data_IF_925188806443
#
_entry.id   IF_925188806443
#
_cell.length_a   1.000
_cell.length_b   1.000
_cell.length_c   1.000
_cell.angle_alpha   90.00
_cell.angle_beta   90.00
_cell.angle_gamma   90.00
#
_symmetry.space_group_name_H-M   'P 1'
#
loop_
_entity.id
_entity.type
_entity.pdbx_description
1 polymer ?
#
# COMPACT_ATOMS: atom_id res chain seq x y z
N UNK A 1 14.86 9.31 2.74
CA UNK A 1 15.73 7.95 3.46
C UNK A 1 14.07 7.57 4.35
N UNK A 2 14.33 6.17 4.07
CA UNK A 2 13.62 5.51 4.74
C UNK A 2 14.50 4.56 5.99
N UNK A 3 14.13 5.33 7.02
CA UNK A 3 15.28 4.50 7.97
C UNK A 3 14.19 4.19 9.68
N UNK A 4 14.78 3.36 9.84
CA UNK A 4 14.67 2.89 11.55
C UNK A 4 14.99 2.99 12.56
N UNK A 5 16.22 4.11 12.63
CA UNK A 5 17.11 4.88 13.51
C UNK A 5 16.00 5.71 14.49
N UNK A 6 16.04 5.14 15.74
CA UNK A 6 14.62 6.12 17.11
C UNK A 6 13.68 5.90 16.22
N UNK A 7 13.39 4.64 15.24
CA UNK A 7 11.78 4.62 15.01
C UNK A 7 11.55 2.92 14.74
N UNK A 8 10.60 2.17 15.43
CA UNK A 8 10.74 1.07 15.83
C UNK A 8 10.14 0.15 14.44
N UNK A 9 8.76 1.22 13.88
CA UNK A 9 8.46 1.14 12.66
C UNK A 9 8.29 1.58 11.77
N UNK A 10 9.96 2.26 11.37
CA UNK A 10 10.04 2.97 10.38
C UNK A 10 9.66 4.30 10.35
N UNK A 11 10.73 5.06 10.19
CA UNK A 11 10.10 6.77 9.76
C UNK A 11 10.90 7.08 8.18
N UNK A 12 10.25 8.22 7.53
CA UNK A 12 11.04 8.58 6.26
C UNK A 12 11.16 10.28 6.77
N UNK A 13 12.81 10.19 6.41
CA UNK A 13 13.39 11.44 6.45
C UNK A 13 13.81 12.55 4.75
N UNK A 14 13.36 13.52 4.67
CA UNK A 14 13.70 14.55 3.66
C UNK A 14 15.18 15.09 3.77
N UNK A 15 15.83 15.56 2.70
CA UNK A 15 16.73 16.23 2.92
C UNK A 15 16.62 17.45 1.66
N UNK A 16 16.98 18.16 1.54
CA UNK A 16 16.95 19.32 0.35
C UNK A 16 17.92 19.37 -0.63
N UNK A 17 19.50 18.69 -0.19
CA UNK A 17 20.61 18.34 -0.66
C UNK A 17 21.46 16.81 -0.07
N UNK A 18 21.53 16.45 -1.08
CA UNK A 18 22.14 14.85 -1.33
C UNK A 18 23.43 14.76 0.10
N UNK A 19 23.97 15.82 -0.39
CA UNK A 19 25.82 15.81 0.93
C UNK A 19 25.00 16.17 1.95
N UNK A 20 23.63 17.09 2.88
CA UNK A 20 23.25 17.98 3.72
C UNK A 20 23.54 16.37 4.70
N UNK A 21 23.89 16.86 5.67
CA UNK A 21 23.99 15.82 6.72
C UNK A 21 22.78 16.42 7.72
N UNK A 22 21.75 17.32 7.07
CA UNK A 22 21.02 17.59 7.83
C UNK A 22 19.53 17.01 7.72
N UNK A 23 18.75 16.30 8.37
CA UNK A 23 17.91 15.31 7.71
C UNK A 23 16.57 15.87 8.62
N UNK A 24 15.29 15.78 8.10
CA UNK A 24 14.14 16.57 8.86
C UNK A 24 13.05 15.35 8.77
N UNK A 25 12.43 15.27 9.97
CA UNK A 25 11.21 13.92 9.37
C UNK A 25 10.28 14.38 8.16
N UNK A 26 9.51 13.61 7.61
CA UNK A 26 8.84 13.51 6.51
C UNK A 26 7.72 13.02 7.19
N UNK A 27 7.91 11.68 7.37
CA UNK A 27 6.91 11.15 7.76
C UNK A 27 7.14 10.36 9.47
N UNK A 28 6.32 10.84 10.13
CA UNK A 28 7.24 10.25 11.66
C UNK A 28 6.70 8.65 11.31
N UNK A 29 7.45 7.76 12.56
CA UNK A 29 6.88 6.67 12.84
C UNK A 29 6.05 6.87 13.82
N UNK A 30 5.20 5.45 13.73
CA UNK A 30 3.55 5.52 14.63
C UNK A 30 3.58 4.08 14.82
N UNK A 31 3.47 3.65 16.23
CA UNK A 31 3.00 2.38 16.90
C UNK A 31 2.63 1.82 16.00
N UNK A 32 2.65 0.47 16.13
CA UNK A 32 2.07 -0.80 15.49
C UNK A 32 1.60 -0.38 13.73
N UNK A 33 2.47 0.96 12.97
CA UNK A 33 2.18 1.09 11.48
C UNK A 33 3.38 0.81 10.91
N UNK A 34 4.14 -0.40 10.28
CA UNK A 34 5.31 -0.53 9.89
C UNK A 34 5.32 0.42 8.06
N UNK A 35 5.74 1.65 8.06
CA UNK A 35 5.83 2.31 6.87
C UNK A 35 6.78 1.63 5.92
N UNK A 36 5.82 1.08 5.15
CA UNK A 36 6.53 0.35 3.26
C UNK A 36 7.00 1.21 2.26
N UNK A 37 6.68 1.37 1.40
CA UNK A 37 7.33 1.62 0.26
C UNK A 37 6.78 3.24 0.20
N UNK A 38 7.62 4.03 -0.09
CA UNK A 38 6.74 5.43 -0.93
C UNK A 38 7.29 5.75 -2.35
N UNK A 39 6.28 6.29 -2.81
CA UNK A 39 6.33 6.29 -4.62
C UNK A 39 5.95 7.77 -4.95
N UNK A 40 6.50 8.21 -5.89
CA UNK A 40 6.06 9.70 -5.95
C UNK A 40 5.78 9.60 -7.77
N UNK A 41 4.55 10.21 -8.32
CA UNK A 41 4.31 10.33 -9.32
C UNK A 41 4.25 11.96 -9.41
N UNK A 42 4.11 12.45 -11.08
CA UNK A 42 4.04 14.12 -10.70
C UNK A 42 3.19 14.90 -9.60
N UNK A 43 1.88 14.33 -9.85
CA UNK A 43 0.85 15.02 -9.01
C UNK A 43 0.46 14.49 -7.85
N UNK A 44 1.54 13.09 -7.17
CA UNK A 44 0.79 12.23 -6.30
C UNK A 44 1.99 11.63 -5.84
N UNK A 45 2.03 11.46 -4.84
CA UNK A 45 2.40 10.71 -3.17
C UNK A 45 1.66 9.26 -3.24
N UNK A 46 2.20 7.98 -2.95
CA UNK A 46 1.49 6.73 -2.95
C UNK A 46 2.50 6.31 -1.83
N UNK A 47 1.97 5.47 -0.53
CA UNK A 47 2.40 5.22 0.43
C UNK A 47 1.67 3.88 0.65
N UNK A 48 2.71 3.14 0.96
CA UNK A 48 2.11 1.89 1.48
C UNK A 48 2.38 1.81 3.35
N UNK A 49 1.34 0.90 3.88
CA UNK A 49 1.88 0.95 4.75
C UNK A 49 1.23 -0.26 5.34
N UNK A 50 1.83 -1.38 6.63
CA UNK A 50 1.58 -2.44 6.97
C UNK A 50 0.47 -2.22 8.50
N UNK A 51 -0.08 -1.98 9.05
CA UNK A 51 -1.22 -1.98 9.68
C UNK A 51 -1.95 -2.91 10.68
N UNK A 52 -1.75 -3.17 11.50
CA UNK A 52 -2.31 -4.64 12.50
C UNK A 52 -2.43 -5.75 11.49
N UNK A 53 -1.17 -5.85 10.92
CA UNK A 53 -0.59 -7.20 10.20
C UNK A 53 -1.85 -6.75 8.59
N UNK A 54 -2.53 -5.50 7.92
CA UNK A 54 -3.01 -5.25 6.65
C UNK A 54 -2.39 -4.53 6.12
N UNK A 55 -2.68 -4.79 5.02
CA UNK A 55 -2.14 -3.60 4.39
C UNK A 55 -2.51 -2.54 3.57
N UNK A 56 -2.11 -1.04 3.77
CA UNK A 56 -2.81 -0.04 3.39
C UNK A 56 -1.90 1.13 2.07
N UNK A 57 -2.78 1.57 1.78
CA UNK A 57 -2.39 2.67 0.24
C UNK A 57 -2.57 3.61 1.02
N UNK A 58 -2.25 4.78 1.00
CA UNK A 58 -2.53 6.28 1.14
C UNK A 58 -2.09 6.77 0.15
N UNK A 59 -2.56 7.52 -0.51
CA UNK A 59 -2.27 8.76 -1.88
C UNK A 59 -2.83 10.05 -1.25
N UNK A 60 -1.54 10.75 -1.29
CA UNK A 60 -1.76 12.55 -1.36
C UNK A 60 -1.61 12.96 -2.53
N UNK A 61 -2.31 14.00 -2.63
CA UNK A 61 -2.80 14.96 -4.08
C UNK A 61 -1.73 15.81 -3.36
N UNK A 62 -0.54 15.89 -3.90
CA UNK A 62 1.05 17.06 -4.30
C UNK A 62 0.42 18.69 -4.43
N UNK A 63 -0.57 18.64 -4.96
CA UNK A 63 -1.14 20.10 -5.21
C UNK A 63 -1.84 20.66 -4.05
N UNK A 64 -2.93 19.78 -3.76
CA UNK A 64 -4.12 20.23 -2.55
C UNK A 64 -3.80 19.49 -1.13
N UNK A 65 -2.30 18.84 -0.76
CA UNK A 65 -1.85 17.99 0.15
C UNK A 65 -3.09 17.32 0.67
N UNK A 66 -3.91 17.20 0.08
CA UNK A 66 -5.03 16.31 0.86
C UNK A 66 -4.43 14.61 0.72
N UNK A 67 -4.43 13.68 1.44
CA UNK A 67 -4.44 12.48 1.87
C UNK A 67 -5.79 11.82 1.65
N UNK A 68 -5.45 10.72 1.42
CA UNK A 68 -6.75 9.32 1.67
C UNK A 68 -6.28 8.16 1.72
N UNK A 69 -7.29 7.28 2.30
CA UNK A 69 -6.87 6.08 1.91
C UNK A 69 -7.96 5.16 0.52
N UNK A 70 -6.99 4.06 0.09
CA UNK A 70 -7.33 3.82 -1.50
C UNK A 70 -8.19 2.54 -0.21
N UNK A 71 -9.49 2.49 -0.63
CA UNK A 71 -10.29 1.22 0.06
C UNK A 71 -10.74 0.36 -1.13
N UNK A 72 -10.54 -0.22 -1.44
CA UNK A 72 -11.09 -1.30 -2.95
C UNK A 72 -11.64 -2.76 -2.52
N UNK A 73 -12.26 -2.58 -1.53
CA UNK A 73 -12.12 -3.69 -1.53
C UNK A 73 -13.33 -3.90 0.27
N UNK A 74 -14.33 -4.39 0.58
CA UNK A 74 -15.43 -4.90 1.99
C UNK A 74 -14.39 -5.94 2.43
N UNK A 75 -13.47 -6.91 1.82
CA UNK A 75 -12.78 -7.68 2.86
C UNK A 75 -11.80 -7.24 3.69
N UNK A 76 -11.59 -8.03 4.90
CA UNK A 76 -10.85 -7.82 6.08
C UNK A 76 -9.65 -8.09 6.16
N UNK A 77 -9.32 -9.36 5.13
CA UNK A 77 -7.96 -9.55 5.19
C UNK A 77 -7.65 -9.71 3.64
N UNK A 78 -6.51 -8.88 3.79
CA UNK A 78 -6.42 -9.44 2.12
C UNK A 78 -4.83 -9.04 2.08
N UNK A 79 -3.91 -9.07 0.80
CA UNK A 79 -2.65 -8.77 0.94
C UNK A 79 -2.72 -8.00 -0.70
N UNK A 80 -2.14 -6.31 -0.99
CA UNK A 80 -1.73 -5.51 -1.84
C UNK A 80 -0.62 -5.03 -1.88
N UNK A 81 -0.46 -4.69 -3.20
CA UNK A 81 0.82 -4.05 -3.43
C UNK A 81 0.41 -2.82 -4.44
N UNK A 82 1.17 -2.26 -4.58
CA UNK A 82 1.00 -1.30 -5.59
C UNK A 82 2.39 -1.55 -6.51
N UNK A 83 2.03 -1.07 -7.87
CA UNK A 83 3.30 -0.88 -9.11
C UNK A 83 2.80 0.47 -9.65
N UNK A 84 3.80 0.86 -10.31
CA UNK A 84 3.95 1.75 -11.29
C UNK A 84 3.90 1.32 -12.71
N UNK A 85 2.67 1.66 -13.55
CA UNK A 85 2.27 1.39 -14.89
C UNK A 85 3.54 1.45 -16.33
N UNK A 86 4.45 2.38 -16.15
CA UNK A 86 5.55 2.82 -16.41
C UNK A 86 6.49 3.34 -15.61
N UNK A 87 7.99 4.31 -16.49
CA UNK A 87 8.86 4.91 -15.78
C UNK A 87 8.34 6.16 -16.05
N UNK A 88 7.18 6.41 -16.55
CA UNK A 88 6.38 7.64 -16.94
C UNK A 88 5.97 8.17 -15.29
N UNK A 89 6.17 9.09 -14.75
CA UNK A 89 5.62 9.89 -13.71
C UNK A 89 4.51 10.71 -13.99
N UNK A 90 4.45 11.24 -15.14
CA UNK A 90 3.42 11.69 -15.25
C UNK A 90 1.95 11.02 -16.03
N UNK A 91 1.54 10.10 -14.88
CA UNK A 91 0.51 9.68 -15.23
C UNK A 91 -0.48 9.43 -13.27
N UNK A 92 -1.68 8.98 -13.90
CA UNK A 92 -2.48 9.52 -12.62
C UNK A 92 -3.23 7.79 -12.72
N UNK A 93 -2.38 7.07 -13.25
CA UNK A 93 -2.99 5.84 -13.05
C UNK A 93 -1.84 5.00 -12.89
N UNK A 94 -2.04 4.34 -11.32
CA UNK A 94 -1.34 2.98 -10.71
C UNK A 94 -1.63 1.43 -11.32
N UNK A 95 -0.89 0.32 -11.10
CA UNK A 95 -1.27 -0.64 -10.98
C UNK A 95 -1.59 -0.98 -9.37
N UNK A 96 -2.72 -1.85 -9.17
CA UNK A 96 -3.17 -1.92 -7.81
C UNK A 96 -3.25 -3.59 -7.31
N UNK A 97 -2.35 -4.71 -7.44
CA UNK A 97 -2.47 -6.21 -6.90
C UNK A 97 -3.01 -6.14 -5.86
N UNK A 98 -4.03 -7.37 -5.79
CA UNK A 98 -4.62 -7.70 -4.66
C UNK A 98 -4.74 -8.91 -4.61
N UNK A 99 -5.04 -9.97 -3.83
CA UNK A 99 -5.70 -11.17 -3.36
C UNK A 99 -5.38 -11.43 -1.73
N UNK A 100 -6.46 -12.45 -0.91
CA UNK A 100 -7.02 -12.86 -0.09
C UNK A 100 -7.00 -14.61 -0.04
N UNK A 101 -7.36 -15.09 0.99
CA UNK A 101 -7.23 -16.44 1.14
C UNK A 101 -8.32 -17.10 0.42
N UNK A 102 -9.21 -16.63 0.40
CA UNK A 102 -10.30 -17.06 -0.46
C UNK A 102 -10.74 -16.18 -2.26
N UNK A 103 -9.86 -14.99 -2.48
CA UNK A 103 -9.64 -14.79 -3.69
C UNK A 103 -8.26 -14.79 -4.11
N UNK A 104 -8.70 -15.35 -5.85
CA UNK A 104 -6.85 -15.30 -6.29
C UNK A 104 -6.92 -14.28 -6.50
N UNK A 105 -5.32 -13.68 -6.97
CA UNK A 105 -4.57 -12.92 -7.07
C UNK A 105 -5.27 -12.04 -8.57
N UNK A 106 -5.11 -10.98 -8.11
CA UNK A 106 -6.01 -9.67 -9.51
C UNK A 106 -5.29 -8.84 -9.12
N UNK A 107 -5.14 -7.95 -10.54
CA UNK A 107 -4.22 -6.29 -11.08
C UNK A 107 -5.24 -5.88 -11.18
N UNK A 108 -5.52 -4.56 -10.85
CA UNK A 108 -6.48 -3.34 -11.56
C UNK A 108 -5.74 -2.56 -11.69
N UNK A 109 -5.87 -1.74 -12.77
CA UNK A 109 -5.61 -0.12 -13.38
C UNK A 109 -6.77 0.65 -12.43
N UNK A 110 -5.83 1.36 -11.57
CA UNK A 110 -6.93 2.17 -10.81
C UNK A 110 -6.45 3.89 -11.23
N UNK A 111 -7.08 4.88 -11.46
CA UNK A 111 -7.06 6.39 -11.93
C UNK A 111 -7.37 7.01 -10.08
N UNK A 112 -5.95 8.34 -9.63
CA UNK A 112 -6.17 8.55 -8.72
C UNK A 112 -6.80 9.83 -8.79
N UNK A 113 -7.42 9.92 -9.83
CA UNK A 113 -7.93 12.00 -10.35
C UNK A 113 -9.92 11.28 -10.02
N UNK A 114 -9.98 10.08 -10.87
CA UNK A 114 -11.17 9.55 -11.06
C UNK A 114 -11.86 8.40 -10.20
N UNK A 115 -10.47 7.52 -9.51
CA UNK A 115 -10.97 6.29 -8.42
C UNK A 115 -11.51 5.57 -9.40
N UNK A 116 -11.54 5.47 -10.61
CA UNK A 116 -12.19 4.23 -11.14
C UNK A 116 -10.98 3.47 -11.06
N UNK A 117 -11.17 2.10 -11.12
CA UNK A 117 -10.67 0.93 -11.20
C UNK A 117 -11.22 -0.23 -12.17
N UNK A 118 -10.54 -0.33 -12.86
CA UNK A 118 -10.24 -1.28 -14.02
C UNK A 118 -9.50 -2.78 -13.86
N UNK A 119 -9.98 -4.13 -13.88
CA UNK A 119 -9.28 -5.18 -13.86
C UNK A 119 -8.53 -5.49 -15.42
N UNK A 120 -7.66 -5.62 -14.95
CA UNK A 120 -6.18 -5.76 -15.95
C UNK A 120 -6.43 -7.37 -16.03
N UNK A 121 -6.04 -8.05 -14.88
CA UNK A 121 -5.59 -9.68 -14.96
C UNK A 121 -6.23 -10.24 -13.53
N UNK A 122 -6.69 -11.54 -13.76
CA UNK A 122 -7.22 -12.65 -12.63
C UNK A 122 -6.74 -13.94 -12.76
N UNK A 123 -5.63 -14.35 -12.47
CA UNK A 123 -5.61 -15.25 -11.70
C UNK A 123 -6.17 -16.46 -12.35
N UNK A 124 -6.33 -17.62 -13.12
CA UNK A 124 -6.86 -18.55 -12.77
C UNK A 124 -7.06 -19.84 -12.38
N UNK A 125 -7.67 -20.53 -11.85
CA UNK A 125 -7.64 -21.74 -11.11
C UNK A 125 -8.06 -22.49 -11.83
N UNK A 126 -7.16 -23.54 -12.26
CA UNK A 126 -8.09 -24.28 -13.26
C UNK A 126 -8.96 -25.77 -12.87
N UNK A 127 -8.57 -26.24 -11.83
CA UNK A 127 -9.71 -27.03 -11.03
C UNK A 127 -11.01 -26.09 -10.46
N UNK A 128 -11.53 -25.12 -11.39
CA UNK A 128 -12.09 -24.17 -10.49
C UNK A 128 -11.92 -23.69 -9.08
N UNK A 129 -12.72 -22.53 -9.11
CA UNK A 129 -12.75 -21.54 -7.58
C UNK A 129 -13.83 -21.17 -7.38
N UNK A 130 -14.50 -21.13 -6.33
CA UNK A 130 -15.71 -19.73 -5.94
C UNK A 130 -15.39 -19.43 -4.88
N UNK A 131 -14.83 -17.93 -4.70
CA UNK A 131 -14.53 -17.30 -3.37
C UNK A 131 -15.86 -17.24 -1.80
N UNK A 132 -17.25 -17.98 -2.34
CA UNK A 132 -18.27 -17.82 -1.56
C UNK A 132 -18.24 -18.98 -0.77
N UNK A 133 -17.75 -20.13 -1.43
CA UNK A 133 -17.56 -21.41 -0.20
C UNK A 133 -16.01 -21.51 0.76
N UNK A 134 -15.58 -20.12 1.08
CA UNK A 134 -14.73 -20.15 1.59
C UNK A 134 -15.13 -18.88 3.17
N UNK A 135 -14.53 -18.74 3.83
CA UNK A 135 -14.84 -17.82 4.94
C UNK A 135 -12.95 -17.52 5.30
N UNK A 136 -12.51 -16.10 4.86
CA UNK A 136 -11.32 -15.71 6.30
C UNK A 136 -11.53 -15.29 7.24
N UNK A 137 -10.83 -16.03 8.53
CA UNK A 137 -10.88 -14.98 9.58
C UNK A 137 -9.19 -14.88 10.07
N UNK A 138 -9.37 -13.86 10.81
CA UNK A 138 -8.07 -13.68 11.33
C UNK A 138 -8.47 -13.31 12.88
N UNK A 139 -7.20 -14.11 13.34
CA UNK A 139 -7.38 -14.42 14.82
C UNK A 139 -5.89 -14.49 15.37
N UNK A 140 -5.90 -13.74 16.37
CA UNK A 140 -4.55 -14.10 17.11
C UNK A 140 -3.77 -15.29 18.13
N UNK A 141 -3.15 -15.59 18.17
CA UNK A 141 -2.65 -16.86 19.19
C UNK A 141 -1.46 -16.62 19.72
N UNK A 142 -1.62 -16.38 21.56
CA UNK A 142 -0.63 -16.34 22.32
C UNK A 142 0.50 -17.01 21.85
N UNK A 143 1.16 -15.98 22.18
CA UNK A 143 2.81 -16.63 21.68
C UNK A 143 3.10 -17.32 22.93
N UNK A 144 3.69 -19.21 22.59
CA UNK A 144 4.55 -20.33 23.90
C UNK A 144 5.51 -19.27 24.56
N UNK A 145 5.78 -18.16 24.40
CA UNK A 145 7.01 -17.59 25.26
C UNK A 145 6.30 -16.12 25.71
N UNK A 146 5.41 -15.76 25.77
CA UNK A 146 4.64 -14.93 26.39
C UNK A 146 4.38 -15.54 28.14
#
# INVERSE_FOLDING_TARGET
MHTNEDAEDFKILISNNIESKVWETYIPSQSETMIGNLTFLNNWQIRSELKNALDKIYVKNLKTNKEEEIIFTEETVYDSSVSLMQRDRNTDDIYISYSTPKTPSRTFIYNLKTKEKKLVKEQIIPSGHNSNDYICLLYTSPSPRD
#
